data_IF_955676565781
#
_entry.id   IF_955676565781
#
_cell.length_a   1.000
_cell.length_b   1.000
_cell.length_c   1.000
_cell.angle_alpha   90.00
_cell.angle_beta   90.00
_cell.angle_gamma   90.00
#
_symmetry.space_group_name_H-M   'P 1'
#
loop_
_entity.id
_entity.type
_entity.pdbx_description
1 polymer ?
#
# COMPACT_ATOMS: atom_id res chain seq x y z
N UNK A 1 -25.57 -11.36 25.28
CA UNK A 1 -24.73 -11.36 25.56
C UNK A 1 -23.81 -10.29 24.77
N UNK A 2 -22.86 -9.84 25.57
CA UNK A 2 -22.42 -9.12 24.47
C UNK A 2 -21.30 -9.80 23.58
N UNK A 3 -20.97 -9.25 22.47
CA UNK A 3 -20.30 -9.88 21.35
C UNK A 3 -19.20 -9.65 21.18
N UNK A 4 -18.38 -9.07 21.94
CA UNK A 4 -17.18 -8.32 21.85
C UNK A 4 -16.03 -8.05 23.41
N UNK A 5 -15.19 -8.34 24.00
CA UNK A 5 -14.22 -8.25 24.57
C UNK A 5 -13.27 -6.68 24.42
N UNK A 6 -13.67 -6.23 25.70
CA UNK A 6 -13.66 -4.48 25.76
C UNK A 6 -12.00 -4.81 25.56
N UNK A 7 -11.30 -3.66 24.70
CA UNK A 7 -9.88 -3.68 24.60
C UNK A 7 -10.21 -1.80 25.52
N UNK A 8 -8.03 -1.70 25.85
CA UNK A 8 -7.94 -0.36 26.30
C UNK A 8 -6.75 -0.09 25.74
N UNK A 9 -6.52 0.79 24.80
CA UNK A 9 -5.60 1.63 24.06
C UNK A 9 -5.30 2.46 24.17
N UNK A 10 -3.91 3.24 23.66
CA UNK A 10 -3.59 4.66 23.97
C UNK A 10 -3.59 5.07 22.58
N UNK A 11 -3.97 5.91 22.44
CA UNK A 11 -4.09 6.90 20.93
C UNK A 11 -3.00 7.96 20.62
N UNK A 12 -2.56 8.42 21.93
CA UNK A 12 -1.70 9.31 21.93
C UNK A 12 -1.50 10.58 20.55
N UNK A 13 -1.18 11.42 20.24
CA UNK A 13 -1.79 12.46 19.43
C UNK A 13 -2.94 12.08 18.77
N UNK A 14 -3.58 10.88 18.16
CA UNK A 14 -4.30 10.71 17.78
C UNK A 14 -5.77 10.71 18.24
N UNK A 15 -5.02 11.44 20.11
CA UNK A 15 -7.14 11.64 20.27
C UNK A 15 -7.28 12.75 19.77
N UNK A 16 -6.71 13.74 19.58
CA UNK A 16 -7.18 14.91 19.05
C UNK A 16 -8.15 15.09 17.98
N UNK A 17 -7.54 14.22 16.89
CA UNK A 17 -8.30 13.60 15.71
C UNK A 17 -9.52 13.03 15.72
N UNK A 18 -9.21 11.61 16.80
CA UNK A 18 -10.43 11.32 17.66
C UNK A 18 -11.91 12.15 18.03
N UNK A 19 -11.31 12.72 18.45
CA UNK A 19 -12.06 13.74 19.58
C UNK A 19 -12.89 14.61 18.80
N UNK A 20 -11.99 15.37 17.71
CA UNK A 20 -12.48 16.25 16.30
C UNK A 20 -13.87 15.65 15.65
N UNK A 21 -13.23 14.29 15.21
CA UNK A 21 -14.67 13.34 14.54
C UNK A 21 -15.86 13.09 14.90
N UNK A 22 -15.43 13.51 16.51
CA UNK A 22 -16.95 12.73 16.99
C UNK A 22 -17.51 14.14 17.64
N UNK A 23 -17.07 15.11 17.72
CA UNK A 23 -17.45 16.47 18.06
C UNK A 23 -17.77 17.53 17.04
N UNK A 24 -17.94 16.77 15.39
CA UNK A 24 -18.48 17.45 14.47
C UNK A 24 -19.78 16.22 14.29
N UNK A 25 -19.51 15.86 14.76
CA UNK A 25 -20.93 14.79 14.45
C UNK A 25 -20.80 13.12 13.73
N UNK A 26 -19.60 13.42 12.98
CA UNK A 26 -19.70 12.41 12.08
C UNK A 26 -19.23 11.06 12.56
N UNK A 27 -18.90 11.01 13.68
CA UNK A 27 -19.29 9.56 14.48
C UNK A 27 -19.88 9.78 16.15
N UNK A 28 -21.20 8.75 16.62
CA UNK A 28 -20.79 8.92 17.25
C UNK A 28 -20.40 8.69 18.98
N UNK A 29 -19.25 8.30 18.37
CA UNK A 29 -18.22 7.17 19.64
C UNK A 29 -16.98 7.33 19.45
N UNK A 30 -15.78 7.40 19.88
CA UNK A 30 -14.48 6.88 19.78
C UNK A 30 -14.51 5.78 19.07
N UNK A 31 -15.15 4.31 20.01
CA UNK A 31 -15.07 3.24 20.03
C UNK A 31 -15.69 2.97 17.95
N UNK A 32 -16.33 3.93 17.45
CA UNK A 32 -17.08 4.13 16.23
C UNK A 32 -16.01 4.22 15.18
N UNK A 33 -15.05 5.83 15.57
CA UNK A 33 -14.09 5.96 14.80
C UNK A 33 -12.60 4.82 14.31
N UNK A 34 -12.29 4.26 15.77
CA UNK A 34 -11.47 3.44 15.67
C UNK A 34 -11.89 2.21 14.71
N UNK A 35 -13.27 1.74 14.98
CA UNK A 35 -14.03 0.66 14.07
C UNK A 35 -14.04 1.11 12.85
N UNK A 36 -14.14 2.51 12.00
CA UNK A 36 -13.76 2.95 10.97
C UNK A 36 -12.58 2.78 9.88
N UNK A 37 -11.49 3.19 11.13
CA UNK A 37 -9.96 3.60 11.01
C UNK A 37 -9.54 2.13 10.81
N UNK A 38 -10.39 1.02 11.50
CA UNK A 38 -9.99 -0.50 11.19
C UNK A 38 -10.12 -1.09 10.16
N UNK A 39 -11.43 -0.95 9.61
CA UNK A 39 -12.16 -1.12 8.24
C UNK A 39 -11.53 -0.33 6.85
N UNK A 40 -10.94 1.11 7.44
CA UNK A 40 -10.26 1.67 6.27
C UNK A 40 -8.58 0.78 5.88
N UNK A 41 -7.95 0.52 6.84
CA UNK A 41 -6.76 -0.15 6.90
C UNK A 41 -7.35 -1.44 6.37
N UNK A 42 -8.14 -1.99 6.77
CA UNK A 42 -8.57 -3.63 5.74
C UNK A 42 -8.40 -3.11 4.49
N UNK A 43 -9.13 -2.67 3.98
CA UNK A 43 -9.32 -2.15 2.67
C UNK A 43 -8.18 -1.87 2.25
N UNK A 44 -7.62 -0.82 2.38
CA UNK A 44 -6.11 -0.21 1.93
C UNK A 44 -5.09 -1.20 1.97
N UNK A 45 -4.52 -1.91 2.70
CA UNK A 45 -4.34 -3.52 2.50
C UNK A 45 -5.31 -4.55 1.44
N UNK A 46 -6.48 -4.93 1.89
CA UNK A 46 -6.85 -5.80 0.44
C UNK A 46 -6.26 -4.96 -0.71
N UNK A 47 -6.54 -3.69 -0.94
CA UNK A 47 -6.18 -3.02 -2.35
C UNK A 47 -4.50 -3.70 -2.95
N UNK A 48 -3.57 -2.94 -1.80
CA UNK A 48 -2.24 -3.74 -2.07
C UNK A 48 -1.79 -4.95 -2.17
N UNK A 49 -2.67 -5.81 -1.42
CA UNK A 49 -2.44 -7.26 -2.05
C UNK A 49 -2.85 -7.59 -3.15
N UNK A 50 -4.04 -7.23 -3.69
CA UNK A 50 -4.46 -7.76 -4.88
C UNK A 50 -3.38 -7.31 -6.17
N UNK A 51 -3.01 -5.60 -6.16
CA UNK A 51 -1.86 -5.36 -7.27
C UNK A 51 -0.71 -6.24 -7.42
N UNK A 52 -0.37 -6.44 -5.45
CA UNK A 52 0.86 -7.63 -5.49
C UNK A 52 0.96 -8.55 -6.08
N UNK A 53 -0.47 -9.45 -5.73
CA UNK A 53 -0.76 -10.54 -6.18
C UNK A 53 -1.13 -11.04 -7.91
N UNK A 54 -1.68 -9.80 -8.79
CA UNK A 54 -1.93 -9.48 -9.79
C UNK A 54 0.27 -9.91 -10.32
N UNK A 55 0.65 -8.51 -10.05
CA UNK A 55 2.17 -8.69 -10.63
C UNK A 55 3.05 -9.82 -10.55
N UNK A 56 2.17 -10.73 -9.53
CA UNK A 56 3.69 -12.03 -9.37
C UNK A 56 2.61 -12.62 -10.15
N UNK A 57 1.51 -13.15 -10.25
CA UNK A 57 0.65 -13.63 -11.19
C UNK A 57 1.17 -13.41 -13.07
N UNK A 58 1.20 -11.66 -13.44
CA UNK A 58 1.71 -11.36 -14.41
C UNK A 58 3.30 -11.80 -14.88
N UNK A 59 3.97 -12.08 -13.84
CA UNK A 59 5.08 -12.46 -13.92
C UNK A 59 5.51 -13.61 -14.08
N UNK A 60 4.54 -14.71 -13.47
CA UNK A 60 4.49 -16.53 -13.57
C UNK A 60 4.28 -16.97 -15.13
N UNK A 61 3.13 -16.18 -15.67
CA UNK A 61 2.39 -16.55 -16.75
C UNK A 61 3.38 -16.04 -17.71
N UNK A 62 4.39 -15.34 -17.23
CA UNK A 62 5.54 -14.84 -18.97
C UNK A 62 5.92 -15.49 -19.44
N UNK A 63 6.00 -15.62 -20.77
CA UNK A 63 6.20 -16.71 -21.37
C UNK A 63 7.72 -16.36 -22.08
N UNK A 64 8.36 -15.28 -21.71
CA UNK A 64 10.14 -14.73 -22.02
C UNK A 64 10.74 -15.48 -21.38
N UNK A 65 11.36 -15.96 -22.13
CA UNK A 65 12.84 -16.86 -21.06
C UNK A 65 13.59 -16.80 -20.04
N UNK A 66 13.72 -17.27 -19.32
CA UNK A 66 14.95 -17.05 -17.75
C UNK A 66 16.34 -15.90 -18.35
N UNK A 67 16.69 -14.92 -18.06
CA UNK A 67 17.75 -14.14 -18.15
C UNK A 67 18.77 -14.70 -17.31
N UNK A 68 19.98 -14.69 -17.21
CA UNK A 68 21.41 -14.77 -16.67
C UNK A 68 21.25 -13.27 -16.17
N UNK A 69 22.45 -13.45 -14.98
CA UNK A 69 22.20 -11.86 -14.23
C UNK A 69 22.66 -10.61 -15.39
N UNK A 70 24.11 -11.33 -15.96
CA UNK A 70 25.40 -10.75 -16.90
C UNK A 70 23.93 -10.10 -17.65
N UNK A 71 23.29 -11.05 -18.45
CA UNK A 71 22.07 -10.82 -19.71
C UNK A 71 21.60 -9.30 -19.22
N UNK A 72 20.78 -9.52 -18.07
CA UNK A 72 20.44 -7.98 -17.31
C UNK A 72 20.90 -6.85 -17.06
N UNK A 73 22.29 -7.05 -16.62
CA UNK A 73 23.00 -6.03 -16.31
C UNK A 73 23.37 -4.95 -17.66
N UNK A 74 23.74 -5.93 -18.74
CA UNK A 74 23.96 -5.29 -19.56
C UNK A 74 22.85 -4.61 -20.80
N UNK A 75 21.98 -5.27 -20.71
CA UNK A 75 20.74 -4.66 -21.01
C UNK A 75 20.46 -3.47 -20.21
N UNK A 76 20.17 -3.30 -18.67
CA UNK A 76 20.32 -2.34 -18.21
C UNK A 76 21.52 -1.50 -18.53
N UNK A 77 22.97 -1.16 -18.93
CA UNK A 77 23.59 -0.84 -19.37
C UNK A 77 23.12 -0.30 -20.50
N UNK A 78 22.91 -0.61 -21.44
CA UNK A 78 22.58 -0.21 -22.77
C UNK A 78 21.12 0.78 -22.58
N UNK A 79 20.71 0.12 -22.11
CA UNK A 79 19.41 1.48 -21.78
C UNK A 79 19.64 2.77 -21.37
N UNK A 80 20.43 2.44 -20.12
CA UNK A 80 20.70 3.74 -19.27
C UNK A 80 21.59 4.23 -20.75
N UNK A 81 22.22 4.02 -21.59
CA UNK A 81 23.62 4.96 -22.19
C UNK A 81 22.85 5.40 -23.63
N UNK A 82 21.68 4.59 -24.29
CA UNK A 82 20.63 5.27 -24.64
C UNK A 82 19.94 6.62 -24.18
N UNK A 83 19.17 6.09 -23.40
CA UNK A 83 18.58 7.43 -22.13
C UNK A 83 19.34 8.80 -22.34
N UNK A 84 20.92 8.15 -21.87
CA UNK A 84 21.53 9.32 -21.84
C UNK A 84 22.05 10.47 -22.80
N UNK A 85 22.56 9.28 -24.21
CA UNK A 85 22.47 9.74 -25.79
C UNK A 85 21.22 10.84 -25.71
N UNK A 86 19.53 10.37 -25.81
CA UNK A 86 18.93 11.04 -25.97
C UNK A 86 18.57 12.59 -25.56
N UNK A 87 19.06 12.05 -24.28
CA UNK A 87 19.01 13.35 -23.30
C UNK A 87 20.17 14.44 -23.74
N UNK A 88 21.04 13.96 -24.11
CA UNK A 88 21.91 14.90 -25.01
C UNK A 88 21.94 15.57 -26.28
N UNK A 89 20.88 15.06 -27.16
CA UNK A 89 20.59 15.65 -28.67
C UNK A 89 19.22 16.26 -28.14
N UNK A 90 19.06 16.75 -27.32
CA UNK A 90 17.77 17.66 -27.13
C UNK A 90 18.44 18.86 -26.67
#
# INVERSE_FOLDING_TARGET
MRTSKPVSVTLGEMQERVDARVRSGAYASVSEVVRAGLRALDREEAALDLVLRQKVQEALDDPRPLLSVDDVFDDLSRHRAARKAAARGA
#
